data_IF_058319845545
#
_entry.id   IF_058319845545
#
_cell.length_a   1.000
_cell.length_b   1.000
_cell.length_c   1.000
_cell.angle_alpha   90.00
_cell.angle_beta   90.00
_cell.angle_gamma   90.00
#
_symmetry.space_group_name_H-M   'P 1'
#
loop_
_entity.id
_entity.type
_entity.pdbx_description
1 polymer ?
#
# COMPACT_ATOMS: atom_id res chain seq x y z
N UNK A 1 -46.67 12.44 29.43
CA UNK A 1 -45.22 13.63 29.81
C UNK A 1 -44.13 12.54 30.09
N UNK A 2 -43.82 11.33 29.62
CA UNK A 2 -42.43 10.86 29.95
C UNK A 2 -42.16 9.77 28.52
N UNK A 3 -42.21 10.05 27.52
CA UNK A 3 -41.91 9.66 26.20
C UNK A 3 -40.56 10.81 24.93
N UNK A 4 -39.85 11.22 25.82
CA UNK A 4 -38.88 12.14 24.67
C UNK A 4 -37.04 11.97 25.11
N UNK A 5 -37.02 11.23 25.55
CA UNK A 5 -35.69 10.66 25.88
C UNK A 5 -35.18 9.69 25.53
N UNK A 6 -35.54 9.17 24.54
CA UNK A 6 -35.49 7.70 23.43
C UNK A 6 -34.42 7.52 22.45
N UNK A 7 -33.76 8.98 22.23
CA UNK A 7 -33.10 8.89 20.78
C UNK A 7 -31.76 10.07 21.16
N UNK A 8 -31.24 9.35 22.00
CA UNK A 8 -29.59 9.64 22.02
C UNK A 8 -28.43 9.38 22.38
N UNK A 9 -28.31 7.74 22.63
CA UNK A 9 -27.39 7.18 23.06
C UNK A 9 -27.35 6.21 22.02
N UNK A 10 -27.83 5.55 21.25
CA UNK A 10 -27.83 4.65 19.73
C UNK A 10 -25.95 5.36 18.97
N UNK A 11 -25.79 6.15 18.96
CA UNK A 11 -24.84 6.52 17.81
C UNK A 11 -23.89 6.97 18.56
N UNK A 12 -23.28 7.16 19.89
CA UNK A 12 -22.24 7.69 20.84
C UNK A 12 -21.81 6.37 21.02
N UNK A 13 -22.54 5.30 21.49
CA UNK A 13 -22.26 3.88 22.30
C UNK A 13 -21.90 3.07 21.44
N UNK A 14 -21.22 2.90 20.47
CA UNK A 14 -20.22 1.97 20.01
C UNK A 14 -18.92 2.23 19.85
N UNK A 15 -18.21 1.61 21.25
CA UNK A 15 -16.99 1.88 21.49
C UNK A 15 -15.86 2.66 20.95
N UNK A 16 -14.58 2.96 20.94
CA UNK A 16 -13.58 3.68 20.80
C UNK A 16 -12.43 2.32 19.65
N UNK A 17 -13.00 1.72 19.18
CA UNK A 17 -12.73 0.48 18.50
C UNK A 17 -12.26 0.87 16.64
N UNK A 18 -12.95 1.85 16.44
CA UNK A 18 -13.04 1.90 14.87
C UNK A 18 -12.01 3.14 15.04
N UNK A 19 -11.75 3.73 16.04
CA UNK A 19 -10.37 5.17 15.87
C UNK A 19 -9.00 4.31 15.77
N UNK A 20 -8.80 3.20 16.55
CA UNK A 20 -7.79 2.48 16.57
C UNK A 20 -7.35 1.66 15.15
N UNK A 21 -8.56 1.21 14.37
CA UNK A 21 -8.31 -0.01 13.41
C UNK A 21 -8.35 0.91 12.10
N UNK A 22 -8.75 2.67 12.13
CA UNK A 22 -8.64 3.88 11.25
C UNK A 22 -7.08 4.06 10.88
N UNK A 23 -6.74 4.19 12.25
CA UNK A 23 -5.39 4.75 12.17
C UNK A 23 -4.73 3.80 11.55
N UNK A 24 -4.73 1.94 11.96
CA UNK A 24 -3.70 0.97 11.74
C UNK A 24 -3.98 0.80 10.37
N UNK A 25 -4.94 1.09 9.89
CA UNK A 25 -4.83 0.96 8.59
C UNK A 25 -4.48 2.17 7.63
N UNK A 26 -4.58 3.28 8.07
CA UNK A 26 -3.11 4.27 7.70
C UNK A 26 -1.78 4.44 8.03
N UNK A 27 -2.20 3.92 8.69
CA UNK A 27 -0.33 3.70 9.24
C UNK A 27 0.42 2.41 7.92
N UNK A 28 -0.85 1.30 8.07
CA UNK A 28 -0.19 0.25 7.37
C UNK A 28 -0.25 0.97 5.42
N UNK A 29 -0.95 1.97 5.13
CA UNK A 29 -0.85 2.30 3.99
C UNK A 29 -0.24 3.27 3.79
N UNK A 30 0.57 4.11 4.48
CA UNK A 30 1.45 4.48 4.82
C UNK A 30 3.00 3.67 4.65
N UNK A 31 3.18 2.94 5.44
CA UNK A 31 4.15 1.71 5.82
C UNK A 31 4.20 1.21 3.84
N UNK A 32 3.10 0.74 3.36
CA UNK A 32 2.98 0.50 1.69
C UNK A 32 3.80 1.29 1.10
N UNK A 33 3.48 2.38 1.26
CA UNK A 33 3.60 3.82 -0.03
C UNK A 33 5.07 3.76 0.45
N UNK A 34 5.69 3.92 1.71
CA UNK A 34 7.05 3.85 2.40
C UNK A 34 8.26 3.01 1.58
N UNK A 35 7.57 1.53 1.21
CA UNK A 35 8.36 0.65 0.97
C UNK A 35 8.34 0.33 -0.91
N UNK A 36 7.14 1.32 -1.27
CA UNK A 36 7.35 1.25 -2.97
C UNK A 36 7.85 2.24 -2.80
N UNK A 37 8.09 3.46 -2.68
CA UNK A 37 9.19 4.58 -2.70
C UNK A 37 10.58 4.23 -2.54
N UNK A 38 10.76 3.57 -1.56
CA UNK A 38 11.73 3.35 -1.26
C UNK A 38 12.57 2.11 -2.36
N UNK A 39 11.71 1.23 -2.89
CA UNK A 39 11.67 0.35 -3.96
C UNK A 39 11.99 0.91 -5.15
N UNK A 40 11.40 1.72 -5.71
CA UNK A 40 11.65 2.83 -6.84
C UNK A 40 12.98 3.41 -6.57
N UNK A 41 13.35 4.18 -5.60
CA UNK A 41 14.32 4.86 -5.68
C UNK A 41 15.66 4.20 -5.89
N UNK A 42 15.47 2.84 -5.05
CA UNK A 42 16.74 1.88 -5.26
C UNK A 42 16.82 1.72 -6.76
N UNK A 43 15.68 1.51 -7.08
CA UNK A 43 15.75 1.04 -9.07
C UNK A 43 16.37 2.49 -9.64
N UNK A 44 15.96 3.48 -9.46
CA UNK A 44 16.15 4.70 -10.10
C UNK A 44 17.51 5.01 -10.10
N UNK A 45 17.98 5.07 -9.23
CA UNK A 45 19.33 5.22 -8.46
C UNK A 45 20.21 4.28 -9.44
N UNK A 46 20.13 2.83 -9.22
CA UNK A 46 20.67 1.39 -9.75
C UNK A 46 20.87 2.03 -11.13
N UNK A 47 19.73 2.64 -12.32
CA UNK A 47 19.40 3.00 -13.38
C UNK A 47 20.47 3.94 -13.71
N UNK A 48 20.56 4.92 -12.53
CA UNK A 48 21.51 5.90 -13.03
C UNK A 48 22.60 5.85 -13.25
N UNK A 49 23.37 4.69 -11.71
CA UNK A 49 24.48 4.52 -11.98
C UNK A 49 25.27 3.78 -12.74
N UNK A 50 23.92 2.70 -13.27
CA UNK A 50 24.42 2.48 -14.64
C UNK A 50 24.46 2.92 -15.89
N UNK A 51 24.48 4.66 -15.78
CA UNK A 51 24.34 5.31 -16.90
C UNK A 51 23.45 5.10 -18.00
N UNK A 52 22.34 4.46 -17.58
CA UNK A 52 21.08 4.32 -18.45
C UNK A 52 20.14 5.77 -18.60
N UNK A 53 20.23 6.63 -17.81
CA UNK A 53 19.24 7.74 -18.01
C UNK A 53 20.06 8.89 -17.80
N UNK A 54 20.16 10.15 -18.23
CA UNK A 54 20.94 11.79 -17.80
C UNK A 54 20.55 11.93 -16.99
N UNK A 55 19.22 12.16 -16.36
CA UNK A 55 18.75 13.16 -15.11
C UNK A 55 18.21 11.90 -14.25
N UNK A 56 18.30 12.46 -12.95
CA UNK A 56 17.59 11.58 -12.04
C UNK A 56 16.01 11.81 -12.06
N UNK A 57 15.54 12.64 -12.56
CA UNK A 57 13.99 12.85 -13.00
C UNK A 57 13.41 11.66 -14.08
N UNK A 58 14.45 11.36 -14.74
CA UNK A 58 14.39 10.44 -15.72
C UNK A 58 13.82 8.88 -15.42
N UNK A 59 15.29 8.74 -14.23
CA UNK A 59 15.17 7.33 -13.99
C UNK A 59 14.52 6.82 -12.70
N UNK A 60 14.07 8.09 -12.02
CA UNK A 60 12.37 7.73 -11.48
C UNK A 60 11.29 7.55 -12.11
N UNK A 61 11.34 8.31 -13.01
CA UNK A 61 9.96 8.27 -14.04
C UNK A 61 10.07 6.61 -14.62
N UNK A 62 11.10 6.49 -15.39
CA UNK A 62 10.66 5.23 -15.44
C UNK A 62 10.92 4.16 -14.96
N UNK A 63 11.12 4.23 -13.88
CA UNK A 63 11.03 3.50 -12.60
C UNK A 63 9.44 3.56 -12.25
N UNK A 64 8.96 4.54 -11.94
CA UNK A 64 7.50 4.70 -11.76
C UNK A 64 6.67 3.99 -12.42
N UNK A 65 7.05 3.86 -14.35
CA UNK A 65 5.68 3.55 -14.94
C UNK A 65 6.43 1.74 -15.23
N UNK A 66 7.40 1.45 -14.84
CA UNK A 66 7.32 0.34 -15.09
C UNK A 66 7.04 -0.66 -13.92
N UNK A 67 7.15 -0.02 -12.88
CA UNK A 67 7.09 -0.79 -11.49
C UNK A 67 5.59 -0.61 -11.36
N UNK A 68 5.06 0.65 -11.81
CA UNK A 68 2.92 0.35 -11.22
C UNK A 68 2.58 -0.09 -12.66
N UNK A 69 3.36 -1.07 -13.33
CA UNK A 69 2.54 -1.62 -15.15
C UNK A 69 2.08 -0.63 -15.77
N UNK A 70 2.60 0.70 -15.71
CA UNK A 70 1.65 1.86 -16.63
C UNK A 70 2.60 1.78 -18.10
N UNK A 71 3.79 1.82 -17.43
CA UNK A 71 4.29 1.57 -19.15
C UNK A 71 3.99 2.52 -20.21
N UNK A 72 4.02 3.41 -20.41
CA UNK A 72 3.70 4.88 -21.57
C UNK A 72 4.45 4.24 -22.65
N UNK A 73 5.72 4.18 -22.62
CA UNK A 73 6.97 3.76 -23.25
C UNK A 73 7.53 4.79 -24.40
N UNK A 74 7.32 6.30 -23.88
CA UNK A 74 8.19 7.36 -23.66
C UNK A 74 9.16 7.33 -23.68
N UNK A 75 9.36 6.62 -22.69
CA UNK A 75 11.00 5.97 -22.11
C UNK A 75 11.14 4.70 -22.07
N UNK A 76 12.59 4.59 -22.46
CA UNK A 76 12.80 2.87 -22.92
C UNK A 76 14.24 2.76 -22.27
N UNK A 77 14.22 1.70 -21.87
CA UNK A 77 16.10 1.27 -21.38
C UNK A 77 16.51 0.77 -23.07
N UNK A 78 18.06 1.04 -23.19
CA UNK A 78 18.57 0.61 -24.68
C UNK A 78 18.28 -0.82 -24.24
N UNK A 79 18.42 -1.66 -26.10
CA UNK A 79 17.98 -2.95 -25.56
C UNK A 79 18.42 -4.52 -25.03
N UNK A 80 20.37 -3.89 -24.95
CA UNK A 80 21.11 -5.16 -23.99
C UNK A 80 20.49 -4.71 -22.63
N UNK A 81 19.39 -3.73 -21.81
CA UNK A 81 19.24 -3.93 -20.54
C UNK A 81 17.56 -3.91 -20.57
N UNK A 82 16.86 -4.27 -21.69
CA UNK A 82 15.80 -4.27 -21.23
C UNK A 82 15.38 -5.14 -20.83
N UNK A 83 15.37 -6.71 -20.22
CA UNK A 83 15.24 -7.21 -19.30
C UNK A 83 15.12 -6.85 -18.00
N UNK A 84 16.57 -6.22 -17.65
CA UNK A 84 16.25 -5.72 -16.49
C UNK A 84 15.42 -4.46 -15.98
N UNK A 85 14.95 -4.17 -17.21
CA UNK A 85 13.44 -3.17 -16.86
C UNK A 85 12.12 -4.40 -16.53
N UNK A 86 12.50 -5.01 -17.23
CA UNK A 86 10.98 -6.16 -17.44
C UNK A 86 11.34 -7.32 -14.98
N UNK A 87 12.42 -7.33 -15.32
CA UNK A 87 12.53 -7.62 -13.54
C UNK A 87 12.45 -6.65 -12.55
N UNK A 88 12.39 -5.26 -12.78
CA UNK A 88 11.99 -4.00 -11.96
C UNK A 88 10.54 -4.32 -12.07
N UNK A 89 9.79 -4.59 -13.23
CA UNK A 89 8.14 -4.62 -13.86
C UNK A 89 7.50 -6.20 -12.49
N UNK A 90 8.27 -6.84 -12.70
CA UNK A 90 8.09 -7.76 -11.77
C UNK A 90 8.43 -7.84 -9.95
N UNK A 91 9.42 -6.90 -9.71
CA UNK A 91 9.82 -6.61 -8.57
C UNK A 91 8.27 -5.62 -8.06
N UNK A 92 7.93 -4.65 -8.63
CA UNK A 92 6.87 -3.63 -8.25
C UNK A 92 5.75 -4.82 -8.34
N UNK A 93 5.44 -5.49 -9.00
CA UNK A 93 3.87 -6.63 -8.85
C UNK A 93 4.34 -7.04 -7.83
N UNK A 94 5.25 -7.92 -7.59
CA UNK A 94 5.82 -8.81 -6.23
C UNK A 94 5.23 -8.02 -4.89
N UNK A 95 5.87 -6.81 -4.62
CA UNK A 95 5.64 -5.76 -4.03
C UNK A 95 4.00 -5.39 -3.83
N UNK A 96 3.46 -4.78 -4.38
CA UNK A 96 1.74 -5.24 -4.89
C UNK A 96 1.25 -6.14 -4.23
N UNK A 97 1.74 -7.32 -4.48
CA UNK A 97 0.99 -8.47 -4.45
C UNK A 97 1.28 -9.29 -2.86
N UNK A 98 2.26 -8.64 -2.33
CA UNK A 98 2.88 -8.98 -1.04
C UNK A 98 2.13 -7.70 0.03
N UNK A 99 1.87 -6.75 -0.19
CA UNK A 99 1.13 -5.55 0.47
C UNK A 99 -0.67 -6.19 0.49
N UNK A 100 -0.94 -6.29 -0.48
CA UNK A 100 -2.35 -7.20 -0.70
C UNK A 100 -2.50 -8.05 0.14
N UNK A 101 -1.67 -8.99 0.41
CA UNK A 101 -2.19 -9.95 0.87
C UNK A 101 -1.57 -9.79 2.56
N UNK A 102 -0.83 -8.70 3.15
CA UNK A 102 -0.64 -8.53 4.15
C UNK A 102 -1.87 -7.57 4.82
N UNK A 103 -2.45 -6.42 3.67
CA UNK A 103 -3.82 -5.97 4.45
C UNK A 103 -4.60 -6.49 4.33
N UNK A 104 -5.22 -7.74 3.64
CA UNK A 104 -6.19 -8.83 3.49
C UNK A 104 -5.95 -9.64 4.86
N UNK A 105 -4.83 -10.16 5.15
CA UNK A 105 -4.77 -10.81 6.33
C UNK A 105 -4.27 -10.00 7.31
N UNK A 106 -4.14 -8.92 7.66
CA UNK A 106 -4.68 -7.73 8.85
C UNK A 106 -6.12 -7.35 8.93
N UNK A 107 -6.86 -7.52 7.87
CA UNK A 107 -8.17 -7.37 7.84
C UNK A 107 -8.92 -8.36 8.30
N UNK A 108 -8.70 -9.63 8.00
CA UNK A 108 -9.14 -10.97 8.52
C UNK A 108 -8.52 -11.25 10.16
N UNK A 109 -7.45 -10.67 10.56
CA UNK A 109 -7.03 -11.12 12.26
C UNK A 109 -8.16 -9.45 12.80
N UNK A 110 -8.36 -8.80 12.30
CA UNK A 110 -9.31 -8.01 13.13
C UNK A 110 -10.75 -8.37 12.74
N UNK A 111 -11.60 -9.17 11.39
CA UNK A 111 -12.68 -9.52 11.74
C UNK A 111 -12.92 -10.78 12.82
N UNK A 112 -11.50 -11.76 12.85
CA UNK A 112 -11.69 -12.91 13.97
C UNK A 112 -11.19 -12.45 15.47
N UNK A 113 -10.89 -11.05 15.94
CA UNK A 113 -11.39 -10.42 17.08
C UNK A 113 -12.50 -10.07 17.51
N UNK A 114 -13.19 -9.08 16.64
CA UNK A 114 -14.32 -8.61 16.50
C UNK A 114 -15.76 -10.00 17.09
N UNK A 115 -15.47 -11.31 15.87
CA UNK A 115 -16.34 -12.20 16.54
C UNK A 115 -16.26 -13.04 17.48
N UNK A 116 -14.72 -13.01 18.15
CA UNK A 116 -14.75 -13.18 19.04
C UNK A 116 -15.34 -12.37 20.70
N UNK A 117 -15.15 -11.32 20.55
CA UNK A 117 -15.63 -10.40 21.33
C UNK A 117 -16.85 -10.62 21.54
N UNK A 118 -17.92 -10.70 20.82
CA UNK A 118 -19.37 -11.19 20.53
C UNK A 118 -19.91 -12.11 20.84
N UNK A 119 -18.98 -13.32 21.34
CA UNK A 119 -19.19 -14.68 21.86
C UNK A 119 -19.07 -15.00 23.05
N UNK A 120 -18.66 -13.92 24.14
CA UNK A 120 -18.74 -14.05 25.66
C UNK A 120 -19.20 -12.86 25.79
N UNK A 121 -20.63 -13.16 26.40
CA UNK A 121 -21.57 -12.26 27.35
C UNK A 121 -20.65 -12.14 28.78
N UNK A 122 -20.67 -11.18 29.39
CA UNK A 122 -19.92 -11.06 30.51
C UNK A 122 -21.14 -11.11 31.42
#
# INVERSE_FOLDING_TARGET
MMRFFRLRNAWLSREPHDLKLVLAMILASLWMLFIITASVTIWATGFRLLGLFDTMEQSVYFSLTVFTTLGFGDVLLPQQWRILGVIAAVNGLLNVGVLTAILIETLRNIRRRQMRDHKEPR
#
